data_IF_166767319932
#
_entry.id   IF_166767319932
#
_cell.length_a   1.000
_cell.length_b   1.000
_cell.length_c   1.000
_cell.angle_alpha   90.00
_cell.angle_beta   90.00
_cell.angle_gamma   90.00
#
_symmetry.space_group_name_H-M   'P 1'
#
loop_
_entity.id
_entity.type
_entity.pdbx_description
1 polymer ?
#
# COMPACT_ATOMS: atom_id res chain seq x y z
N UNK A 1 -45.64 1.25 -22.18
CA UNK A 1 -45.33 1.22 -20.80
C UNK A 1 -43.84 0.70 -20.56
N UNK A 2 -42.71 1.74 -20.51
CA UNK A 2 -41.53 1.49 -20.11
C UNK A 2 -41.20 1.62 -18.99
N UNK A 3 -40.57 0.59 -18.24
CA UNK A 3 -40.20 0.36 -17.25
C UNK A 3 -39.26 1.77 -16.98
N UNK A 4 -39.75 3.03 -15.93
CA UNK A 4 -38.61 3.57 -15.49
C UNK A 4 -37.75 2.54 -13.99
N UNK A 5 -37.19 1.86 -14.33
CA UNK A 5 -35.88 2.00 -13.25
C UNK A 5 -34.64 3.11 -13.06
N UNK A 6 -35.00 3.12 -11.66
CA UNK A 6 -33.64 4.85 -11.12
C UNK A 6 -32.58 4.14 -11.26
N UNK A 7 -31.86 4.26 -12.56
CA UNK A 7 -30.53 4.55 -13.31
C UNK A 7 -30.16 5.61 -12.58
N UNK A 8 -28.98 5.83 -11.59
CA UNK A 8 -28.14 6.87 -11.18
C UNK A 8 -27.11 7.12 -12.32
N UNK A 9 -27.26 8.15 -12.99
CA UNK A 9 -26.74 8.67 -13.85
C UNK A 9 -25.80 9.07 -13.00
N UNK A 10 -24.78 8.24 -13.48
CA UNK A 10 -22.84 9.07 -13.09
C UNK A 10 -22.58 9.81 -13.26
N UNK A 11 -22.74 11.43 -12.60
CA UNK A 11 -22.40 12.52 -12.95
C UNK A 11 -20.79 12.76 -12.78
N UNK A 12 -19.57 13.79 -13.91
CA UNK A 12 -18.31 13.59 -13.83
C UNK A 12 -18.11 14.08 -11.67
N UNK A 13 -17.51 13.86 -11.13
CA UNK A 13 -17.06 14.33 -9.99
C UNK A 13 -16.25 15.16 -10.28
N UNK A 14 -16.60 16.96 -9.85
CA UNK A 14 -16.09 18.08 -9.89
C UNK A 14 -14.53 18.01 -9.34
N UNK A 15 -14.63 17.61 -8.11
CA UNK A 15 -13.65 17.12 -7.14
C UNK A 15 -12.85 15.67 -6.95
N UNK A 16 -11.79 15.19 -7.29
CA UNK A 16 -11.49 14.32 -7.30
C UNK A 16 -11.26 13.94 -5.66
N UNK A 17 -12.15 13.00 -5.42
CA UNK A 17 -12.67 12.62 -3.46
C UNK A 17 -11.52 11.79 -3.48
N UNK A 18 -9.89 11.70 -3.91
CA UNK A 18 -9.09 10.31 -3.49
C UNK A 18 -8.03 10.83 -2.77
N UNK A 19 -7.81 9.82 -2.04
CA UNK A 19 -6.89 10.01 -0.92
C UNK A 19 -5.64 11.16 -1.18
N UNK A 20 -5.32 11.99 -0.58
CA UNK A 20 -4.34 13.16 -0.76
C UNK A 20 -3.21 13.24 -0.27
N UNK A 21 -3.26 12.39 0.83
CA UNK A 21 -1.88 11.70 1.00
C UNK A 21 -1.71 10.30 1.20
N UNK A 22 -0.83 9.45 0.52
CA UNK A 22 -0.91 8.38 0.14
C UNK A 22 1.14 7.70 0.54
N UNK A 23 0.77 6.43 1.28
CA UNK A 23 2.09 5.46 1.33
C UNK A 23 1.64 4.30 0.49
N UNK A 24 2.75 3.93 -0.65
CA UNK A 24 3.17 2.63 -1.37
C UNK A 24 4.01 1.89 -0.55
N UNK A 25 3.87 1.00 -0.16
CA UNK A 25 4.86 -0.71 0.39
C UNK A 25 4.66 -1.47 -0.67
N UNK A 26 6.03 -2.15 -0.51
CA UNK A 26 6.45 -3.38 -0.83
C UNK A 26 7.44 -3.94 0.04
N UNK A 27 7.13 -4.76 0.56
CA UNK A 27 8.56 -5.93 1.78
C UNK A 27 8.77 -6.98 0.81
N UNK A 28 9.92 -7.29 0.59
CA UNK A 28 10.80 -8.73 0.48
C UNK A 28 10.62 -9.40 1.73
N UNK A 29 10.47 -11.03 1.70
CA UNK A 29 10.92 -11.17 3.06
C UNK A 29 11.89 -12.63 3.13
N UNK A 30 12.36 -13.22 3.75
CA UNK A 30 12.99 -14.24 4.42
C UNK A 30 12.26 -15.11 4.97
N UNK A 31 12.32 -16.54 4.68
CA UNK A 31 11.43 -17.48 5.80
C UNK A 31 12.55 -17.35 6.57
N UNK A 32 11.84 -18.12 8.30
CA UNK A 32 12.81 -18.61 9.21
C UNK A 32 11.99 -19.43 9.78
N UNK A 33 12.23 -21.05 9.92
CA UNK A 33 11.81 -21.80 10.65
C UNK A 33 11.86 -21.46 12.15
N UNK A 34 10.84 -21.47 12.94
CA UNK A 34 10.37 -21.86 13.92
C UNK A 34 9.53 -22.72 14.71
N UNK A 35 10.54 -23.53 15.45
CA UNK A 35 9.29 -24.92 16.20
C UNK A 35 8.38 -25.64 15.33
N UNK A 36 8.58 -25.41 13.75
CA UNK A 36 8.16 -26.18 12.69
C UNK A 36 7.19 -25.40 12.18
N UNK A 37 7.36 -24.16 12.30
CA UNK A 37 6.55 -23.14 11.39
C UNK A 37 7.11 -22.07 11.04
N UNK A 38 6.81 -21.92 9.33
CA UNK A 38 7.22 -20.74 8.83
C UNK A 38 7.19 -19.18 9.00
N UNK A 39 7.89 -18.78 9.47
CA UNK A 39 7.63 -17.37 9.71
C UNK A 39 8.02 -16.55 8.60
N UNK A 40 8.04 -15.93 7.93
CA UNK A 40 7.73 -14.57 7.34
C UNK A 40 8.25 -13.44 7.86
N UNK A 41 9.78 -13.18 7.86
CA UNK A 41 10.42 -11.71 8.09
C UNK A 41 10.58 -10.88 6.98
N UNK A 42 10.69 -9.78 7.31
CA UNK A 42 10.97 -8.56 6.31
C UNK A 42 12.70 -8.68 6.19
N UNK A 43 12.90 -8.92 4.98
CA UNK A 43 14.67 -8.76 4.84
C UNK A 43 14.80 -7.15 4.01
N UNK A 44 14.14 -6.38 3.06
CA UNK A 44 13.75 -5.06 2.75
C UNK A 44 12.76 -4.69 2.37
N UNK A 45 12.74 -3.70 2.20
CA UNK A 45 11.24 -2.65 1.91
C UNK A 45 11.28 -1.20 0.94
N UNK A 46 10.90 -1.52 0.35
CA UNK A 46 10.78 0.15 -0.56
C UNK A 46 9.28 0.68 -0.06
N UNK A 47 9.26 2.25 0.23
CA UNK A 47 8.23 2.87 0.18
C UNK A 47 8.29 3.99 -0.57
N UNK A 48 7.13 4.41 -1.02
CA UNK A 48 6.92 5.95 -1.53
C UNK A 48 5.67 6.73 -1.03
N UNK A 49 6.45 7.52 -0.60
CA UNK A 49 5.46 8.80 0.19
C UNK A 49 4.81 9.50 -1.03
N UNK A 50 3.60 9.41 -1.34
CA UNK A 50 3.12 11.09 -2.32
C UNK A 50 2.17 11.93 -1.86
N UNK A 51 2.14 13.20 -2.39
CA UNK A 51 0.81 13.64 -1.88
C UNK A 51 0.29 14.65 -3.21
N UNK A 52 -0.98 14.55 -2.66
CA UNK A 52 -1.82 14.81 -4.04
C UNK A 52 -2.38 15.97 -3.80
N UNK A 53 -2.89 17.20 -4.81
CA UNK A 53 -3.53 18.32 -4.49
C UNK A 53 -5.07 18.03 -4.75
N UNK A 54 -5.77 19.16 -4.63
CA UNK A 54 -7.60 18.84 -4.65
C UNK A 54 -7.76 18.05 -5.92
N UNK A 55 -6.86 18.37 -7.34
CA UNK A 55 -7.24 18.21 -8.62
C UNK A 55 -6.66 17.06 -8.78
N UNK A 56 -6.23 16.13 -7.41
CA UNK A 56 -5.39 14.93 -8.23
C UNK A 56 -4.16 14.90 -8.54
N UNK A 57 -3.53 16.00 -8.76
CA UNK A 57 -2.07 16.71 -8.94
C UNK A 57 -1.01 15.91 -8.38
N UNK A 58 0.08 15.08 -8.44
CA UNK A 58 1.09 14.55 -7.91
C UNK A 58 1.56 15.91 -7.16
N UNK A 59 1.62 16.16 -6.49
CA UNK A 59 2.70 17.64 -5.87
C UNK A 59 3.93 17.38 -5.10
N UNK A 60 3.96 15.88 -4.46
CA UNK A 60 5.46 15.88 -3.56
C UNK A 60 5.56 14.11 -4.04
N UNK A 61 6.37 13.54 -4.18
CA UNK A 61 7.11 12.06 -3.86
C UNK A 61 8.24 12.04 -3.39
N UNK A 62 8.17 11.22 -2.51
CA UNK A 62 9.83 10.64 -2.57
C UNK A 62 9.87 8.91 -1.76
N UNK A 63 10.67 8.63 -2.18
CA UNK A 63 10.77 6.66 -2.24
C UNK A 63 12.17 7.11 -1.11
N UNK A 64 11.87 5.59 -0.35
CA UNK A 64 12.90 5.18 0.92
C UNK A 64 12.76 3.73 0.73
N UNK A 65 14.27 3.47 0.53
CA UNK A 65 14.51 1.81 1.24
C UNK A 65 14.81 1.79 2.53
N UNK A 66 14.23 0.28 2.62
CA UNK A 66 14.05 0.11 4.30
C UNK A 66 14.54 -1.42 4.14
N UNK A 67 15.88 -1.80 5.51
CA UNK A 67 16.15 -2.90 5.93
C UNK A 67 16.04 -2.67 7.46
N UNK A 68 15.41 -1.84 8.02
CA UNK A 68 15.14 -2.37 9.34
C UNK A 68 13.44 -2.16 9.57
N UNK A 69 12.37 -2.67 9.95
CA UNK A 69 10.96 -3.07 10.12
C UNK A 69 10.54 -1.49 10.93
N UNK A 70 10.98 -1.42 12.04
CA UNK A 70 11.57 -0.18 13.49
C UNK A 70 11.63 0.80 12.83
N UNK A 71 12.66 1.54 12.00
CA UNK A 71 12.94 2.11 11.22
C UNK A 71 11.96 2.93 10.27
N UNK A 72 10.93 2.00 9.40
CA UNK A 72 10.48 2.15 8.64
C UNK A 72 9.04 2.99 9.47
N UNK A 73 8.45 1.76 10.26
CA UNK A 73 7.59 1.91 10.92
C UNK A 73 7.53 3.55 11.86
N UNK A 74 8.57 3.43 12.12
CA UNK A 74 8.78 5.36 12.83
C UNK A 74 8.35 6.11 12.02
N UNK A 75 9.28 6.29 10.36
CA UNK A 75 9.32 6.96 9.61
C UNK A 75 8.15 6.74 9.24
N UNK A 76 6.78 5.94 8.91
CA UNK A 76 5.60 5.82 8.78
C UNK A 76 4.67 6.80 9.31
N UNK A 77 4.23 6.63 10.56
CA UNK A 77 4.14 7.09 11.58
C UNK A 77 3.96 8.53 11.55
N UNK A 78 5.64 8.64 11.41
CA UNK A 78 5.87 10.43 10.85
C UNK A 78 5.23 11.02 9.88
N UNK A 79 5.11 10.64 9.25
CA UNK A 79 4.01 10.67 7.90
C UNK A 79 2.82 10.99 8.36
N UNK A 80 2.19 10.63 9.45
CA UNK A 80 0.65 10.52 9.68
C UNK A 80 0.51 11.94 10.78
N UNK A 81 -0.34 13.17 10.09
CA UNK A 81 -0.34 13.94 10.95
C UNK A 81 -1.53 14.59 11.21
N UNK A 82 -2.24 15.06 11.98
CA UNK A 82 -3.22 15.76 12.86
C UNK A 82 -3.47 16.30 12.12
N UNK A 83 -5.31 15.56 12.89
CA UNK A 83 -6.31 15.82 11.60
C UNK A 83 -6.50 15.55 10.27
N UNK A 84 -5.49 15.09 9.77
CA UNK A 84 -5.09 14.15 8.15
C UNK A 84 -5.75 12.72 8.53
N UNK A 85 -5.45 11.80 6.91
CA UNK A 85 -5.59 10.64 7.24
C UNK A 85 -4.12 10.84 6.08
N UNK A 86 -3.30 9.43 6.85
CA UNK A 86 -2.23 8.74 5.75
C UNK A 86 -3.27 7.69 5.13
N UNK A 87 -3.06 7.42 3.91
CA UNK A 87 -3.44 5.89 3.44
C UNK A 87 -2.67 5.31 2.99
N UNK A 88 -2.22 4.49 3.44
CA UNK A 88 -1.45 3.36 2.58
C UNK A 88 -1.98 2.34 2.14
N UNK A 89 -0.83 1.84 1.58
CA UNK A 89 -1.69 1.12 -0.29
C UNK A 89 -0.18 -0.18 -0.05
N UNK A 90 -0.81 -1.20 -0.28
CA UNK A 90 0.14 -2.43 -0.72
C UNK A 90 -0.62 -3.54 -1.14
N UNK A 91 -0.15 -4.46 -2.03
CA UNK A 91 -0.24 -5.61 -2.44
C UNK A 91 -0.97 -6.78 -2.06
N UNK A 92 -2.14 -7.28 -1.60
CA UNK A 92 -1.78 -8.04 -0.40
C UNK A 92 -1.46 -7.54 0.89
N UNK A 93 -1.51 -6.40 1.41
CA UNK A 93 -1.09 -5.19 2.41
C UNK A 93 -1.04 -6.24 3.52
N UNK A 94 -1.92 -7.47 4.12
CA UNK A 94 -1.89 -8.56 4.73
C UNK A 94 -0.46 -8.69 5.78
N UNK A 95 -0.31 -9.52 4.44
CA UNK A 95 1.67 -10.09 3.95
C UNK A 95 2.18 -8.85 4.67
N UNK A 96 2.44 -7.92 4.23
CA UNK A 96 3.33 -6.94 4.41
C UNK A 96 3.18 -6.37 5.87
N UNK A 97 1.96 -6.59 6.41
CA UNK A 97 1.87 -6.03 7.71
C UNK A 97 2.56 -7.27 8.52
N UNK A 98 2.17 -8.69 8.41
CA UNK A 98 2.69 -9.40 9.21
C UNK A 98 4.10 -9.59 9.32
N UNK A 99 4.80 -9.68 8.09
CA UNK A 99 5.91 -9.65 7.27
C UNK A 99 7.46 -8.59 8.30
N UNK A 100 6.75 -7.41 7.89
CA UNK A 100 7.12 -6.48 9.23
C UNK A 100 6.99 -5.44 10.65
N UNK A 101 5.98 -6.55 11.19
CA UNK A 101 5.99 -6.63 12.68
C UNK A 101 5.17 -5.23 13.27
N UNK A 102 3.98 -5.02 11.72
CA UNK A 102 3.10 -3.73 12.12
C UNK A 102 2.73 -3.72 13.39
N UNK A 103 1.78 -4.57 13.72
CA UNK A 103 0.78 -4.91 14.57
C UNK A 103 1.84 -4.66 16.22
N UNK A 104 2.82 -4.89 16.12
CA UNK A 104 3.78 -5.05 17.18
C UNK A 104 4.44 -3.36 17.72
N UNK A 105 5.02 -2.53 17.05
CA UNK A 105 5.08 -1.11 16.45
C UNK A 105 4.07 -0.37 17.02
N UNK A 106 3.02 -0.83 16.09
CA UNK A 106 2.07 0.05 16.07
C UNK A 106 1.07 -0.13 17.25
N UNK A 107 1.13 -0.90 18.20
CA UNK A 107 0.61 -1.18 19.86
C UNK A 107 1.73 0.00 20.22
N UNK A 108 3.07 -0.41 20.04
CA UNK A 108 3.72 -0.04 21.26
C UNK A 108 3.76 1.91 20.92
N UNK A 109 4.10 2.03 20.05
CA UNK A 109 3.36 3.84 19.52
C UNK A 109 2.33 3.89 20.06
N UNK A 110 1.36 3.41 21.01
CA UNK A 110 -0.26 3.36 21.10
C UNK A 110 -1.11 3.50 19.99
N UNK A 111 -0.86 3.12 18.60
CA UNK A 111 -1.92 2.90 17.87
C UNK A 111 -3.13 2.37 18.51
N UNK A 112 -4.22 2.97 18.12
CA UNK A 112 -5.48 2.01 18.70
C UNK A 112 -5.85 1.71 17.27
N UNK A 113 -6.15 0.14 17.62
CA UNK A 113 -7.23 -0.56 16.21
C UNK A 113 -8.45 0.17 16.46
N UNK A 114 -9.15 0.68 15.42
CA UNK A 114 -10.38 1.16 14.76
C UNK A 114 -11.26 0.67 13.97
N UNK A 115 -11.23 -0.04 12.80
CA UNK A 115 -11.98 -0.79 12.10
C UNK A 115 -11.08 -1.97 10.95
N UNK A 116 -11.60 -3.00 11.17
CA UNK A 116 -10.89 -3.65 10.31
C UNK A 116 -12.09 -4.61 9.14
N UNK A 117 -11.81 -4.66 7.94
CA UNK A 117 -12.55 -5.72 7.03
C UNK A 117 -11.04 -7.01 6.27
N UNK A 118 -11.56 -7.83 6.17
CA UNK A 118 -10.63 -9.13 5.44
C UNK A 118 -11.62 -10.00 5.29
N UNK A 119 -11.64 -10.02 4.10
CA UNK A 119 -12.28 -11.20 3.03
C UNK A 119 -11.65 -11.80 2.04
N UNK A 120 -11.17 -12.71 2.20
CA UNK A 120 -10.17 -12.79 0.94
C UNK A 120 -8.82 -12.23 0.03
N UNK A 121 -9.08 -11.24 -0.85
CA UNK A 121 -8.02 -10.93 -1.36
C UNK A 121 -8.44 -9.14 -0.80
N UNK A 122 -9.71 -9.01 -0.55
CA UNK A 122 -9.97 -7.28 0.23
C UNK A 122 -9.38 -7.50 1.70
N UNK A 123 -8.71 -6.26 2.07
CA UNK A 123 -8.29 -6.06 3.31
C UNK A 123 -8.05 -4.38 3.69
N UNK A 124 -8.77 -4.33 4.63
CA UNK A 124 -8.57 -2.89 5.09
C UNK A 124 -8.59 -2.79 6.44
N UNK A 125 -7.56 -1.93 7.28
CA UNK A 125 -7.64 -1.95 8.48
C UNK A 125 -7.24 -0.07 8.79
N UNK A 126 -8.32 0.30 9.89
CA UNK A 126 -7.93 1.89 10.31
C UNK A 126 -7.52 1.73 11.75
N UNK A 127 -6.11 2.34 11.83
CA UNK A 127 -5.68 2.75 13.13
C UNK A 127 -5.68 4.18 13.54
N UNK A 128 -5.91 4.89 14.69
CA UNK A 128 -6.03 5.97 15.04
C UNK A 128 -4.72 6.16 16.71
N UNK A 129 -4.50 7.18 16.70
CA UNK A 129 -3.54 7.63 17.42
C UNK A 129 -4.16 9.22 18.19
N UNK A 130 -4.18 10.02 18.53
CA UNK A 130 -5.20 10.94 19.13
C UNK A 130 -5.82 11.67 17.87
N UNK A 131 -5.20 12.50 17.67
CA UNK A 131 -6.19 13.27 16.24
C UNK A 131 -5.41 12.62 14.69
N UNK A 132 -4.55 11.64 14.67
CA UNK A 132 -3.91 11.14 13.48
C UNK A 132 -4.66 9.51 13.23
N UNK A 133 -4.97 9.61 12.04
CA UNK A 133 -5.25 8.16 11.28
C UNK A 133 -4.46 7.85 10.40
N UNK A 134 -4.28 6.94 10.33
CA UNK A 134 -3.65 5.61 9.91
C UNK A 134 -4.79 4.61 9.26
N UNK A 135 -5.15 4.79 7.63
CA UNK A 135 -5.87 3.52 7.11
C UNK A 135 -4.91 2.87 5.92
N UNK A 136 -5.02 1.53 6.37
CA UNK A 136 -4.40 1.02 5.45
C UNK A 136 -5.20 0.20 4.61
N UNK A 137 -4.66 -0.22 2.98
CA UNK A 137 -5.88 -0.37 2.18
C UNK A 137 -4.85 -1.38 0.84
N UNK A 138 -5.26 -2.57 1.00
CA UNK A 138 -4.94 -3.33 -0.25
C UNK A 138 -5.15 -2.82 -1.44
N UNK A 139 -4.40 -2.89 -2.18
CA UNK A 139 -4.50 -2.73 -3.75
C UNK A 139 -5.89 -3.58 -4.19
N UNK A 140 -5.89 -5.01 -4.36
CA UNK A 140 -6.62 -6.11 -4.32
C UNK A 140 -8.13 -5.85 -4.38
N UNK A 141 -7.93 -4.60 -3.21
CA UNK A 141 -9.28 -4.00 -3.24
C UNK A 141 -10.01 -3.59 -4.32
N UNK A 142 -9.14 -3.29 -5.06
CA UNK A 142 -9.71 -2.76 -6.59
C UNK A 142 -8.84 -3.38 -7.64
N UNK A 143 -8.05 -4.22 -7.51
CA UNK A 143 -7.73 -4.96 -8.44
C UNK A 143 -7.23 -6.12 -8.52
N UNK A 144 -8.06 -7.43 -8.67
CA UNK A 144 -7.87 -8.47 -8.58
C UNK A 144 -6.57 -9.56 -9.26
N UNK A 145 -6.25 -8.60 -10.18
CA UNK A 145 -4.72 -9.00 -10.14
C UNK A 145 -3.33 -8.96 -10.40
N UNK A 146 -2.33 -9.57 -10.24
CA UNK A 146 -1.25 -9.78 -9.95
C UNK A 146 -0.41 -8.27 -10.05
N UNK A 147 0.52 -7.83 -9.37
CA UNK A 147 1.82 -7.07 -9.97
C UNK A 147 2.40 -6.65 -11.14
N UNK A 148 2.30 -8.15 -11.57
CA UNK A 148 2.70 -8.57 -13.01
C UNK A 148 1.95 -8.13 -13.90
N UNK A 149 1.18 -8.26 -13.86
CA UNK A 149 -0.25 -8.49 -15.16
C UNK A 149 -0.82 -7.05 -14.45
N UNK A 150 -0.41 -6.28 -13.79
CA UNK A 150 -0.91 -4.47 -13.55
C UNK A 150 0.49 -4.09 -14.69
N UNK A 151 1.52 -4.27 -14.01
CA UNK A 151 2.83 -4.11 -14.93
C UNK A 151 2.34 -3.78 -16.43
N UNK A 152 2.29 -4.72 -16.65
CA UNK A 152 1.84 -4.94 -18.15
C UNK A 152 0.63 -3.97 -18.72
N UNK A 153 -0.36 -4.32 -18.12
CA UNK A 153 -1.41 -3.46 -18.83
C UNK A 153 -1.12 -1.89 -18.74
N UNK A 154 -0.35 -1.34 -17.77
CA UNK A 154 0.03 -0.11 -17.44
C UNK A 154 1.04 0.17 -18.31
N UNK A 155 1.80 -0.75 -19.31
CA UNK A 155 2.81 -0.12 -20.19
C UNK A 155 3.84 -0.52 -19.33
N UNK A 156 4.04 -0.83 -17.90
CA UNK A 156 5.40 -0.94 -17.23
C UNK A 156 5.62 -2.14 -16.50
N UNK A 157 6.29 -2.89 -17.82
CA UNK A 157 5.76 -4.62 -17.08
C UNK A 157 6.90 -5.11 -15.60
N UNK A 158 6.35 -5.74 -15.33
CA UNK A 158 7.67 -6.66 -14.05
C UNK A 158 8.78 -6.93 -14.40
N UNK A 159 10.12 -6.75 -13.72
CA UNK A 159 10.98 -7.57 -13.92
C UNK A 159 10.64 -9.26 -13.86
N UNK A 160 11.95 -9.91 -14.29
CA UNK A 160 11.80 -11.20 -13.74
C UNK A 160 13.36 -11.08 -13.15
N UNK A 161 13.14 -11.76 -11.68
CA UNK A 161 14.04 -12.03 -11.20
C UNK A 161 14.12 -13.58 -10.50
N UNK A 162 15.68 -13.76 -10.63
CA UNK A 162 15.68 -15.42 -9.84
C UNK A 162 16.09 -15.11 -8.26
N UNK A 163 15.13 -15.99 -7.82
CA UNK A 163 15.39 -15.58 -5.99
C UNK A 163 16.29 -16.29 -5.39
N UNK A 164 17.10 -16.93 -5.60
CA UNK A 164 18.31 -17.53 -5.73
C UNK A 164 19.49 -17.45 -5.89
N UNK A 165 19.76 -16.64 -7.19
CA UNK A 165 20.72 -16.07 -7.25
C UNK A 165 21.03 -14.30 -7.15
N UNK A 166 19.88 -13.83 -7.13
CA UNK A 166 19.82 -12.45 -7.28
C UNK A 166 20.60 -11.55 -6.36
N UNK A 167 21.32 -10.43 -6.48
CA UNK A 167 22.00 -9.84 -5.63
C UNK A 167 21.04 -8.73 -4.65
N UNK A 168 21.24 -8.25 -3.47
CA UNK A 168 20.43 -7.15 -2.89
C UNK A 168 20.20 -6.07 -3.28
N UNK A 169 21.51 -5.58 -4.38
CA UNK A 169 21.21 -4.77 -5.35
C UNK A 169 19.57 -4.56 -6.47
N UNK A 170 20.14 -5.75 -7.08
CA UNK A 170 18.81 -6.12 -8.48
C UNK A 170 17.44 -6.76 -7.27
N UNK A 171 17.63 -7.02 -6.05
CA UNK A 171 16.16 -7.71 -5.79
C UNK A 171 15.37 -5.91 -5.14
N UNK A 172 16.38 -4.83 -4.50
CA UNK A 172 16.09 -3.65 -4.29
C UNK A 172 15.57 -2.91 -5.42
N UNK A 173 15.95 -3.56 -6.77
CA UNK A 173 15.51 -2.59 -7.44
C UNK A 173 13.99 -2.98 -7.79
N UNK A 174 14.10 -4.39 -7.90
CA UNK A 174 12.62 -5.27 -8.19
C UNK A 174 12.12 -4.57 -7.46
N UNK A 175 12.08 -4.93 -5.97
CA UNK A 175 10.68 -4.70 -5.32
C UNK A 175 10.38 -3.16 -4.98
N UNK A 176 11.17 -1.43 -5.56
CA UNK A 176 11.25 -0.25 -6.07
C UNK A 176 10.24 -0.62 -7.14
N UNK A 177 10.61 -1.37 -8.04
CA UNK A 177 9.50 -1.49 -9.28
C UNK A 177 7.91 -1.95 -9.09
N UNK A 178 7.90 -2.59 -7.81
CA UNK A 178 6.66 -3.09 -7.60
C UNK A 178 6.27 -1.93 -7.00
N UNK A 179 6.61 -1.04 -6.17
CA UNK A 179 5.97 -0.26 -5.32
C UNK A 179 5.83 1.19 -6.37
N UNK A 180 6.42 0.96 -7.62
CA UNK A 180 6.05 2.24 -8.92
C UNK A 180 4.81 1.30 -9.21
N UNK A 181 5.26 0.30 -10.04
CA UNK A 181 3.69 -0.25 -10.34
C UNK A 181 2.25 -0.38 -9.63
N UNK A 182 2.70 -0.38 -8.42
CA UNK A 182 1.05 -0.53 -6.91
C UNK A 182 0.68 1.56 -7.14
N UNK A 183 2.22 2.25 -7.46
CA UNK A 183 1.70 3.55 -7.00
C UNK A 183 0.73 3.90 -8.77
N UNK A 184 1.27 3.48 -9.94
CA UNK A 184 0.94 3.70 -11.16
C UNK A 184 -0.63 3.10 -11.16
N UNK A 185 -0.75 2.34 -10.62
CA UNK A 185 -2.59 1.13 -10.70
C UNK A 185 -3.15 2.23 -10.05
N UNK A 186 -2.93 2.62 -8.80
CA UNK A 186 -3.74 3.34 -7.96
C UNK A 186 -3.76 4.67 -8.28
N UNK A 187 -2.75 5.24 -8.66
CA UNK A 187 -2.82 6.70 -9.97
C UNK A 187 -3.95 6.72 -11.00
N UNK A 188 -3.45 5.49 -11.71
CA UNK A 188 -4.32 4.93 -12.99
C UNK A 188 -6.29 5.05 -12.11
N UNK A 189 -6.46 4.46 -11.27
CA UNK A 189 -7.76 4.30 -10.47
C UNK A 189 -8.43 5.39 -10.19
N UNK A 190 -7.02 6.31 -9.16
CA UNK A 190 -7.76 7.98 -8.72
C UNK A 190 -8.37 8.76 -9.57
N UNK A 191 -7.19 8.73 -11.14
CA UNK A 191 -8.26 9.58 -12.03
C UNK A 191 -9.36 9.39 -12.73
N UNK A 192 -9.90 8.09 -12.78
CA UNK A 192 -11.02 7.38 -13.28
C UNK A 192 -12.17 7.78 -12.25
N UNK A 193 -12.18 8.18 -11.01
CA UNK A 193 -13.00 8.27 -10.14
C UNK A 193 -13.05 9.98 -9.52
#
# INVERSE_FOLDING_TARGET
MICDYPYKILRKNHVLGGPRNCLYLDTETKTKEIKGYVAHRMKMAWSCSARYDSKGKQIREKYRYWESPRLMWDYIFSLSRDKTILTLFAHNVFFDLQSSDFFHYAQKEGWKYAFNWEDGMTYILVVKKDKRTLRILSSTNYFHSSLAELGTILGYPKGKVDFDKVSKRELSKYCKKDVEILKKAMEFYFSFI
#
